data_IF_195067546790
#
_entry.id   IF_195067546790
#
_cell.length_a   1.000
_cell.length_b   1.000
_cell.length_c   1.000
_cell.angle_alpha   90.00
_cell.angle_beta   90.00
_cell.angle_gamma   90.00
#
_symmetry.space_group_name_H-M   'P 1'
#
loop_
_entity.id
_entity.type
_entity.pdbx_description
1 polymer ?
#
# COMPACT_ATOMS: atom_id res chain seq x y z
N UNK A 1 22.53 -11.23 -18.43
CA UNK A 1 22.50 -11.35 -17.23
C UNK A 1 21.63 -13.13 -17.64
N UNK A 2 22.56 -14.28 -17.08
CA UNK A 2 22.01 -15.59 -17.73
C UNK A 2 20.69 -15.87 -17.22
N UNK A 3 19.65 -16.05 -17.70
CA UNK A 3 18.15 -16.50 -17.43
C UNK A 3 18.83 -18.76 -17.35
N UNK A 4 19.08 -18.80 -16.52
CA UNK A 4 18.37 -20.54 -15.67
C UNK A 4 17.79 -20.69 -16.37
N UNK A 5 16.45 -21.41 -17.10
CA UNK A 5 15.65 -22.25 -17.57
C UNK A 5 14.21 -21.21 -17.20
N UNK A 6 13.87 -19.67 -17.74
CA UNK A 6 13.06 -18.95 -17.28
C UNK A 6 12.74 -18.22 -16.14
N UNK A 7 13.63 -18.28 -15.42
CA UNK A 7 13.55 -18.31 -13.60
C UNK A 7 14.21 -16.93 -13.96
N UNK A 8 13.47 -15.98 -13.29
CA UNK A 8 13.66 -14.16 -12.75
C UNK A 8 15.04 -14.14 -11.77
N UNK A 9 16.55 -13.80 -11.96
CA UNK A 9 17.37 -13.93 -11.00
C UNK A 9 17.19 -12.62 -10.24
N UNK A 10 16.94 -12.68 -8.80
CA UNK A 10 17.11 -11.67 -8.07
C UNK A 10 18.36 -11.13 -7.89
N UNK A 11 18.70 -9.78 -8.38
CA UNK A 11 19.85 -9.21 -8.15
C UNK A 11 20.24 -8.04 -7.02
N UNK A 12 20.79 -7.85 -6.30
CA UNK A 12 21.02 -6.72 -5.21
C UNK A 12 21.26 -5.25 -6.20
N UNK A 13 20.83 -4.54 -6.07
CA UNK A 13 21.16 -2.86 -6.38
C UNK A 13 22.23 -2.32 -5.14
N UNK A 14 23.70 -2.61 -5.73
CA UNK A 14 24.49 -1.99 -5.01
C UNK A 14 24.42 -0.25 -4.81
N UNK A 15 23.93 0.34 -5.54
CA UNK A 15 23.68 1.88 -5.27
C UNK A 15 22.61 2.14 -4.64
N UNK A 16 21.94 1.86 -3.76
CA UNK A 16 20.60 2.26 -3.08
C UNK A 16 20.72 3.24 -2.15
N UNK A 17 20.12 3.77 -1.71
CA UNK A 17 19.69 4.09 -0.27
C UNK A 17 18.01 4.39 0.23
N UNK A 18 18.24 4.34 1.21
CA UNK A 18 17.03 4.64 2.06
C UNK A 18 17.09 5.88 3.11
N UNK A 19 16.40 6.88 3.14
CA UNK A 19 16.06 7.80 4.26
C UNK A 19 14.64 8.76 4.25
N UNK A 20 14.77 8.98 5.71
CA UNK A 20 13.21 9.84 5.84
C UNK A 20 13.39 10.16 7.02
N UNK A 21 12.02 10.59 7.70
CA UNK A 21 11.74 11.34 9.00
C UNK A 21 10.17 10.29 9.20
N UNK A 22 10.54 9.74 10.06
CA UNK A 22 9.48 9.11 11.04
C UNK A 22 8.95 9.80 12.26
N UNK A 23 7.09 10.36 12.27
CA UNK A 23 7.05 10.70 13.18
C UNK A 23 5.63 10.45 13.73
N UNK A 24 5.38 10.43 14.78
CA UNK A 24 4.47 10.09 15.54
C UNK A 24 3.68 10.84 16.73
N UNK A 25 2.49 10.92 17.27
CA UNK A 25 1.78 11.66 17.94
C UNK A 25 0.65 10.63 18.84
N UNK A 26 0.41 10.68 20.42
CA UNK A 26 -0.72 10.43 20.54
C UNK A 26 -0.77 11.05 22.09
N UNK A 27 -2.37 11.77 21.86
CA UNK A 27 -2.83 12.39 22.69
C UNK A 27 -4.24 12.14 23.59
N UNK A 28 -3.87 12.20 24.75
CA UNK A 28 -5.27 12.00 25.21
C UNK A 28 -5.91 13.18 25.65
N UNK A 29 -6.87 13.55 24.84
CA UNK A 29 -7.67 14.53 24.89
C UNK A 29 -8.71 14.62 25.98
N UNK A 30 -9.11 13.67 26.44
CA UNK A 30 -10.46 13.38 27.52
C UNK A 30 -10.29 12.53 27.84
N UNK A 31 -10.97 11.82 29.08
CA UNK A 31 -11.04 10.38 29.22
C UNK A 31 -11.63 9.39 28.46
N UNK A 32 -12.43 9.97 27.54
CA UNK A 32 -12.88 9.13 26.84
C UNK A 32 -12.83 9.43 24.96
N UNK A 33 -11.70 10.74 24.93
CA UNK A 33 -11.40 10.48 23.53
C UNK A 33 -9.71 10.76 23.53
N UNK A 34 -9.36 10.18 22.74
CA UNK A 34 -7.94 10.04 22.25
C UNK A 34 -7.58 10.43 20.54
N UNK A 35 -6.90 10.82 20.28
CA UNK A 35 -6.51 11.10 18.79
C UNK A 35 -4.34 10.91 19.06
N UNK A 36 -4.49 9.47 17.77
CA UNK A 36 -3.25 9.36 17.32
C UNK A 36 -2.86 9.45 15.87
N UNK A 37 -1.47 9.96 15.59
CA UNK A 37 -1.69 10.28 14.56
C UNK A 37 0.37 9.50 14.01
N UNK A 38 0.44 9.16 12.82
CA UNK A 38 1.74 9.44 12.08
C UNK A 38 2.22 9.82 11.03
N UNK A 39 2.98 9.63 11.10
CA UNK A 39 3.97 10.13 9.20
C UNK A 39 4.92 9.74 9.12
N UNK A 40 5.50 9.00 8.12
CA UNK A 40 6.51 8.67 7.24
C UNK A 40 6.60 9.56 5.93
N UNK A 41 7.81 10.64 5.90
CA UNK A 41 8.14 11.15 4.93
C UNK A 41 9.48 10.39 4.17
N UNK A 42 9.82 9.70 3.36
CA UNK A 42 11.10 8.74 2.51
C UNK A 42 11.34 9.24 1.44
N UNK A 43 12.86 9.09 1.71
CA UNK A 43 13.23 9.48 0.12
C UNK A 43 13.83 7.90 -0.57
N UNK A 44 13.81 6.83 -1.30
CA UNK A 44 13.88 5.85 -1.80
C UNK A 44 14.67 5.95 -2.84
N UNK A 45 15.82 5.68 -2.98
CA UNK A 45 16.67 5.93 -4.43
C UNK A 45 17.61 5.06 -5.15
N UNK A 46 17.66 4.49 -6.31
CA UNK A 46 18.88 4.16 -6.61
C UNK A 46 19.55 4.91 -7.89
N UNK A 47 20.63 4.62 -7.01
CA UNK A 47 21.54 5.42 -8.32
C UNK A 47 22.30 4.55 -9.36
N UNK A 48 22.93 5.52 -10.53
CA UNK A 48 23.11 4.70 -12.20
C UNK A 48 22.48 3.19 -11.95
N UNK A 49 21.10 3.81 -12.23
CA UNK A 49 20.35 2.49 -12.13
C UNK A 49 20.34 2.38 -13.82
N UNK A 50 20.32 1.11 -14.48
CA UNK A 50 20.20 0.69 -16.27
C UNK A 50 18.79 -0.66 -15.63
N UNK A 51 17.67 -0.07 -16.42
CA UNK A 51 16.67 -1.21 -16.93
C UNK A 51 17.21 -2.30 -18.18
N UNK A 52 16.75 -2.94 -17.71
CA UNK A 52 16.43 -4.58 -19.08
C UNK A 52 15.56 -4.62 -19.50
N UNK A 53 14.97 -4.37 -20.49
CA UNK A 53 13.83 -4.26 -21.16
C UNK A 53 14.03 -5.36 -22.37
N UNK A 54 13.22 -6.36 -22.72
CA UNK A 54 12.80 -7.93 -23.52
C UNK A 54 12.72 -6.97 -24.83
N UNK A 55 13.46 -7.27 -25.48
CA UNK A 55 13.37 -6.67 -27.06
C UNK A 55 13.04 -7.89 -27.98
N UNK A 56 12.21 -7.90 -28.86
CA UNK A 56 11.21 -8.30 -29.73
C UNK A 56 11.32 -7.62 -30.87
N UNK A 57 11.43 -8.51 -32.08
CA UNK A 57 10.58 -8.21 -33.66
C UNK A 57 9.32 -7.81 -33.71
N UNK A 58 9.18 -7.42 -35.14
CA UNK A 58 7.40 -7.19 -35.08
C UNK A 58 6.72 -8.61 -35.25
N UNK A 59 7.21 -9.37 -35.41
CA UNK A 59 6.52 -10.84 -35.44
C UNK A 59 6.65 -11.53 -34.02
N UNK A 60 6.82 -11.06 -33.32
CA UNK A 60 7.15 -11.52 -31.35
C UNK A 60 8.11 -12.28 -31.41
N UNK A 61 9.19 -12.29 -32.63
CA UNK A 61 10.91 -13.09 -32.02
C UNK A 61 11.62 -12.68 -31.08
N UNK A 62 12.47 -13.07 -29.93
CA UNK A 62 12.86 -12.21 -29.02
C UNK A 62 14.19 -12.40 -29.66
N UNK A 63 14.89 -10.59 -29.17
CA UNK A 63 16.23 -10.39 -30.31
C UNK A 63 16.81 -10.15 -29.01
N UNK A 64 16.93 -10.10 -27.45
CA UNK A 64 17.54 -9.95 -26.67
C UNK A 64 17.22 -9.20 -25.49
N UNK A 65 17.88 -8.83 -24.85
CA UNK A 65 17.48 -7.91 -23.87
C UNK A 65 18.04 -5.82 -23.78
N UNK A 66 17.71 -5.55 -24.12
CA UNK A 66 17.82 -3.58 -24.35
C UNK A 66 18.24 -2.73 -22.71
N UNK A 67 19.07 -2.57 -22.97
CA UNK A 67 19.92 -1.84 -21.22
C UNK A 67 19.58 -0.67 -21.97
N UNK A 68 18.96 0.25 -20.85
CA UNK A 68 18.32 1.94 -20.96
C UNK A 68 19.05 2.12 -19.34
N UNK A 69 20.08 3.12 -19.80
CA UNK A 69 20.33 4.12 -18.26
C UNK A 69 19.20 4.90 -18.26
N UNK A 70 18.86 5.06 -16.87
CA UNK A 70 18.42 5.96 -16.27
C UNK A 70 18.48 6.85 -15.27
N UNK A 71 19.90 6.59 -14.90
CA UNK A 71 20.69 7.33 -14.07
C UNK A 71 19.92 6.94 -12.75
N UNK A 72 19.59 8.31 -12.12
CA UNK A 72 18.84 8.25 -10.78
C UNK A 72 17.25 7.68 -10.90
N UNK A 73 16.74 6.65 -10.31
CA UNK A 73 16.12 6.18 -10.18
C UNK A 73 14.75 5.92 -8.91
N UNK A 74 13.89 5.58 -8.62
CA UNK A 74 13.16 5.18 -7.34
C UNK A 74 13.63 3.35 -7.32
N UNK A 75 13.15 3.32 -6.05
CA UNK A 75 12.89 1.62 -5.45
C UNK A 75 11.53 1.16 -5.60
N UNK A 76 11.11 -0.02 -5.73
CA UNK A 76 10.18 -0.37 -6.50
C UNK A 76 8.89 -0.88 -4.77
N UNK A 77 7.35 -0.05 -4.81
CA UNK A 77 6.82 -0.36 -3.86
C UNK A 77 7.42 0.44 -2.39
N UNK A 78 8.09 1.55 -2.71
CA UNK A 78 8.51 2.35 -2.14
C UNK A 78 7.80 3.83 -1.82
N UNK A 79 6.58 4.21 -1.71
CA UNK A 79 6.23 5.10 -1.73
C UNK A 79 6.96 6.28 -0.74
N UNK A 80 6.53 7.88 -0.72
CA UNK A 80 7.05 8.42 -0.05
C UNK A 80 6.70 9.34 0.44
N UNK A 81 5.24 8.93 0.72
CA UNK A 81 4.76 9.51 1.83
C UNK A 81 3.78 8.54 2.31
N UNK A 82 3.44 8.02 3.51
CA UNK A 82 2.79 7.06 4.48
C UNK A 82 2.25 7.92 5.62
N UNK A 83 0.79 8.36 6.15
CA UNK A 83 0.76 8.84 6.58
C UNK A 83 -0.88 8.05 7.48
N UNK A 84 -1.31 8.48 8.89
CA UNK A 84 -2.50 7.37 9.51
C UNK A 84 -3.05 8.51 10.54
N UNK A 85 -3.96 8.58 11.19
CA UNK A 85 -4.83 8.96 11.74
C UNK A 85 -5.75 8.12 12.69
N UNK A 86 -5.34 7.97 13.99
CA UNK A 86 -6.56 7.46 14.58
C UNK A 86 -7.46 8.36 15.45
N UNK A 87 -8.66 8.14 15.81
CA UNK A 87 -9.54 8.86 16.69
C UNK A 87 -10.17 7.54 17.43
N UNK A 88 -9.56 7.66 18.53
CA UNK A 88 -10.37 6.58 19.60
C UNK A 88 -11.44 7.02 20.38
N UNK A 89 -12.56 6.68 20.30
CA UNK A 89 -13.55 7.27 21.29
C UNK A 89 -14.32 6.01 22.03
N UNK A 90 -14.21 6.39 23.68
CA UNK A 90 -14.81 5.45 24.18
C UNK A 90 -15.66 5.84 25.67
N UNK A 91 -17.07 5.63 25.55
CA UNK A 91 -17.92 6.36 26.64
C UNK A 91 -19.33 5.37 27.15
N UNK A 92 -19.18 5.01 28.42
CA UNK A 92 -20.56 3.76 28.97
C UNK A 92 -20.58 2.88 28.37
N UNK A 93 -19.54 2.31 27.94
CA UNK A 93 -19.84 0.91 27.35
C UNK A 93 -19.46 0.66 25.53
N UNK A 94 -19.92 1.87 25.40
CA UNK A 94 -19.96 2.31 23.67
C UNK A 94 -18.68 2.79 23.19
N UNK A 95 -17.77 2.14 21.97
CA UNK A 95 -16.61 2.54 21.84
C UNK A 95 -16.78 3.13 20.60
N UNK A 96 -15.95 3.89 19.39
CA UNK A 96 -15.44 4.61 17.99
C UNK A 96 -14.20 5.06 17.87
N UNK A 97 -13.78 3.42 16.81
CA UNK A 97 -12.60 3.60 16.56
C UNK A 97 -12.21 4.26 15.03
N UNK A 98 -12.27 5.37 14.58
CA UNK A 98 -12.07 6.07 13.20
C UNK A 98 -10.50 5.71 12.87
N UNK A 99 -10.25 4.94 12.00
CA UNK A 99 -8.89 4.98 11.33
C UNK A 99 -8.59 5.33 9.90
N UNK A 100 -7.89 6.37 9.40
CA UNK A 100 -7.89 6.95 8.44
C UNK A 100 -6.23 6.63 7.57
N UNK A 101 -5.91 6.44 6.50
CA UNK A 101 -4.86 5.57 6.19
C UNK A 101 -4.24 6.82 4.61
N UNK A 102 -3.59 7.03 4.43
CA UNK A 102 -3.10 7.66 3.02
C UNK A 102 -1.79 6.95 3.04
N UNK A 103 -1.43 6.99 1.88
CA UNK A 103 -0.29 5.93 0.99
C UNK A 103 -0.06 6.62 -0.39
N UNK A 104 0.65 7.36 -0.60
CA UNK A 104 1.38 7.65 -1.40
C UNK A 104 1.69 6.88 -2.48
N UNK A 105 1.99 7.44 -4.18
CA UNK A 105 2.16 6.74 -5.44
C UNK A 105 3.03 5.68 -5.18
N UNK A 106 3.25 4.89 -5.57
CA UNK A 106 3.97 3.35 -5.45
C UNK A 106 4.29 2.98 -7.19
N UNK A 107 5.59 2.54 -7.63
CA UNK A 107 5.91 1.97 -8.79
C UNK A 107 6.11 0.53 -8.90
N UNK A 108 6.10 -0.35 -10.04
CA UNK A 108 5.79 -1.37 -9.51
C UNK A 108 7.49 -2.43 -10.10
N UNK A 109 8.11 -1.40 -10.84
CA UNK A 109 9.48 -1.43 -11.03
C UNK A 109 10.14 -0.44 -10.69
N UNK A 110 11.48 -0.49 -10.63
CA UNK A 110 12.59 0.67 -10.22
C UNK A 110 12.83 1.43 -11.65
N UNK A 111 12.52 1.07 -12.55
CA UNK A 111 12.14 2.29 -13.38
C UNK A 111 11.93 3.62 -13.71
N UNK A 112 10.81 3.89 -12.23
CA UNK A 112 9.89 4.92 -12.11
C UNK A 112 9.27 5.18 -13.26
N UNK A 113 8.38 4.14 -13.62
CA UNK A 113 7.31 4.28 -15.18
C UNK A 113 6.26 4.68 -14.77
N UNK A 114 5.21 5.77 -14.92
CA UNK A 114 3.92 6.15 -14.54
C UNK A 114 3.03 5.47 -15.19
N UNK A 115 3.28 4.25 -16.30
CA UNK A 115 2.27 3.50 -16.71
C UNK A 115 2.41 2.49 -15.86
N UNK A 116 3.25 1.80 -15.15
CA UNK A 116 3.89 0.95 -14.46
C UNK A 116 3.78 1.51 -12.60
N UNK A 117 2.54 1.91 -12.27
CA UNK A 117 2.25 2.26 -11.50
C UNK A 117 0.76 2.32 -10.45
N UNK A 118 1.06 2.40 -8.74
CA UNK A 118 0.04 2.38 -8.16
C UNK A 118 -0.36 4.14 -7.94
N UNK A 119 -1.61 4.55 -7.91
CA UNK A 119 -2.10 5.81 -7.76
C UNK A 119 -1.87 5.78 -5.75
N UNK A 120 -1.87 7.05 -5.55
CA UNK A 120 -2.11 7.14 -4.29
C UNK A 120 -3.51 7.18 -3.42
N UNK A 121 -3.54 6.83 -2.42
CA UNK A 121 -5.14 6.36 -1.60
C UNK A 121 -5.25 6.85 -0.56
N UNK A 122 -6.54 7.24 -0.23
CA UNK A 122 -6.72 7.44 1.44
C UNK A 122 -7.85 6.65 1.74
N UNK A 123 -7.74 5.90 2.65
CA UNK A 123 -8.80 4.78 2.73
C UNK A 123 -8.92 5.54 4.90
N UNK A 124 -10.46 5.26 4.72
CA UNK A 124 -11.07 5.28 6.50
C UNK A 124 -11.99 3.86 6.64
N UNK A 125 -11.44 3.50 7.94
CA UNK A 125 -12.56 2.27 8.66
C UNK A 125 -12.69 2.42 10.00
N UNK A 126 -13.98 2.17 9.99
CA UNK A 126 -14.87 2.24 11.35
C UNK A 126 -15.08 1.32 12.16
N UNK A 127 -14.62 1.27 13.42
CA UNK A 127 -15.12 0.97 14.23
C UNK A 127 -16.39 0.77 15.16
N UNK A 128 -17.01 -0.17 15.74
CA UNK A 128 -18.04 0.92 16.57
C UNK A 128 -18.07 -0.66 17.45
N UNK A 129 -18.26 -0.37 19.24
CA UNK A 129 -18.63 -1.00 19.64
C UNK A 129 -19.56 -0.97 20.69
N UNK A 130 -20.54 -1.65 21.37
CA UNK A 130 -21.27 -1.69 22.30
C UNK A 130 -21.42 -2.82 23.06
N UNK A 131 -21.08 -1.96 24.62
CA UNK A 131 -20.67 -3.74 25.57
C UNK A 131 -21.77 -3.66 26.57
N UNK A 132 -22.45 -4.83 27.09
CA UNK A 132 -23.76 -4.50 28.17
C UNK A 132 -23.30 -5.42 28.93
N UNK A 133 -23.15 -5.10 30.05
CA UNK A 133 -22.64 -5.95 31.80
C UNK A 133 -24.21 -6.91 32.08
N UNK A 134 -23.77 -7.97 31.93
CA UNK A 134 -25.14 -8.85 31.89
C UNK A 134 -24.73 -9.70 33.00
N UNK A 135 -25.49 -9.40 34.43
CA UNK A 135 -25.78 -10.00 35.70
C UNK A 135 -25.35 -11.52 35.62
N UNK A 136 -25.93 -12.34 34.82
CA UNK A 136 -26.06 -13.62 34.75
C UNK A 136 -25.20 -14.37 34.31
N UNK A 137 -24.38 -13.37 32.92
CA UNK A 137 -23.28 -14.29 31.99
C UNK A 137 -22.28 -13.70 31.65
N UNK A 138 -22.02 -11.90 32.62
CA UNK A 138 -20.58 -12.04 32.65
C UNK A 138 -20.94 -10.40 31.44
N UNK A 139 -20.46 -10.46 30.27
CA UNK A 139 -20.79 -9.30 29.82
C UNK A 139 -20.94 -9.78 27.96
N UNK A 140 -22.22 -9.25 27.46
CA UNK A 140 -22.76 -8.91 25.73
C UNK A 140 -22.13 -8.09 25.09
N UNK A 141 -21.08 -7.95 24.08
CA UNK A 141 -20.41 -6.84 23.12
C UNK A 141 -20.74 -6.80 21.86
N UNK A 142 -21.76 -6.53 21.04
CA UNK A 142 -21.95 -5.80 19.73
C UNK A 142 -20.83 -5.06 18.76
N UNK A 143 -20.13 -5.70 17.98
CA UNK A 143 -19.22 -5.16 17.36
C UNK A 143 -19.55 -4.77 15.66
N UNK A 144 -19.66 -3.53 15.39
CA UNK A 144 -19.85 -3.19 13.72
C UNK A 144 -18.27 -2.51 13.15
N UNK A 145 -17.97 -3.15 11.75
CA UNK A 145 -17.07 -2.93 11.17
C UNK A 145 -17.49 -2.44 10.15
N UNK A 146 -17.02 -0.95 9.85
CA UNK A 146 -17.26 -0.57 8.09
C UNK A 146 -15.85 -0.35 8.05
N UNK A 147 -15.42 -1.14 6.56
CA UNK A 147 -14.28 -0.76 5.90
C UNK A 147 -14.50 -0.59 4.70
N UNK A 148 -13.77 0.89 4.01
CA UNK A 148 -13.81 1.84 3.47
C UNK A 148 -14.92 2.96 3.51
N UNK A 149 -14.74 3.47 4.48
CA UNK A 149 -16.15 4.33 4.67
C UNK A 149 -16.79 5.25 3.75
N UNK A 150 -15.69 5.95 2.78
CA UNK A 150 -15.71 6.43 1.84
C UNK A 150 -16.52 6.12 0.43
N UNK A 151 -15.77 4.67 0.05
CA UNK A 151 -16.18 3.92 -0.83
C UNK A 151 -14.68 4.58 -2.33
N UNK A 152 -13.84 4.33 -1.16
CA UNK A 152 -12.84 4.95 -2.12
C UNK A 152 -12.67 3.73 -3.07
N UNK A 153 -12.34 4.05 -4.69
CA UNK A 153 -12.07 2.57 -5.07
C UNK A 153 -10.17 3.02 -5.21
N UNK A 154 -9.59 2.09 -5.19
CA UNK A 154 -8.02 1.86 -5.25
C UNK A 154 -7.57 0.80 -5.10
N UNK A 155 -5.99 0.87 -5.80
CA UNK A 155 -5.37 -0.80 -5.40
C UNK A 155 -4.23 -0.07 -4.66
N UNK A 156 -4.16 -1.28 -3.74
CA UNK A 156 -2.52 -1.59 -2.76
C UNK A 156 -1.43 -2.65 -3.63
N UNK A 157 -1.80 -3.18 -4.62
CA UNK A 157 -0.99 -3.96 -5.04
C UNK A 157 -1.29 -3.95 -6.29
N UNK A 158 -0.26 -4.76 -7.26
CA UNK A 158 -0.19 -4.81 -9.33
C UNK A 158 0.84 -5.25 -9.23
N UNK A 159 1.53 -5.24 -9.89
CA UNK A 159 2.44 -5.68 -10.99
C UNK A 159 2.50 -5.14 -12.67
N UNK A 160 3.35 -5.00 -13.25
CA UNK A 160 3.94 -5.02 -14.77
C UNK A 160 5.12 -5.08 -14.86
N UNK A 161 5.45 -4.97 -16.56
CA UNK A 161 6.55 -5.37 -17.16
C UNK A 161 6.65 -4.32 -18.50
N UNK A 162 7.84 -4.52 -18.92
CA UNK A 162 7.80 -3.07 -20.07
C UNK A 162 8.65 -4.83 -20.82
N UNK A 163 7.99 -4.24 -22.36
CA UNK A 163 8.48 -4.92 -23.25
C UNK A 163 9.31 -3.52 -24.32
N UNK A 164 9.74 -4.12 -25.66
CA UNK A 164 10.20 -3.15 -26.80
C UNK A 164 10.04 -4.66 -28.45
N UNK A 165 8.63 -4.00 -28.66
CA UNK A 165 8.69 -4.45 -30.16
C UNK A 165 8.21 -3.95 -31.09
N UNK A 166 8.99 -4.38 -31.99
CA UNK A 166 9.63 -3.93 -33.63
C UNK A 166 9.91 -2.36 -33.22
N UNK A 167 10.64 -1.88 -32.13
CA UNK A 167 11.29 -0.62 -31.49
C UNK A 167 10.85 0.19 -30.93
N UNK A 168 9.57 -0.10 -30.10
CA UNK A 168 8.16 0.13 -29.34
C UNK A 168 8.18 0.20 -28.38
N UNK A 169 8.38 0.90 -27.42
CA UNK A 169 7.91 0.48 -25.77
C UNK A 169 6.81 0.34 -25.71
N UNK A 170 6.61 -0.95 -25.07
CA UNK A 170 5.26 -1.43 -24.31
C UNK A 170 5.08 -1.74 -23.10
N UNK A 171 3.89 -0.95 -22.26
CA UNK A 171 3.98 -1.18 -21.23
C UNK A 171 2.69 -1.75 -20.64
N UNK A 172 2.86 -3.00 -19.72
CA UNK A 172 1.32 -3.53 -19.28
C UNK A 172 1.75 -3.84 -18.16
N UNK A 173 0.25 -2.78 -17.46
CA UNK A 173 0.22 -3.07 -15.94
C UNK A 173 -0.95 -3.46 -15.75
N UNK A 174 -1.21 -4.65 -14.30
CA UNK A 174 -2.16 -5.17 -14.15
C UNK A 174 -2.27 -5.14 -12.64
N UNK A 175 -3.99 -4.88 -12.02
CA UNK A 175 -4.08 -4.09 -10.76
C UNK A 175 -4.62 -5.17 -10.34
N UNK A 176 -4.68 -5.30 -8.35
CA UNK A 176 -5.48 -5.87 -7.40
C UNK A 176 -6.35 -4.94 -6.85
N UNK A 177 -7.41 -4.85 -7.50
CA UNK A 177 -8.51 -3.99 -6.89
C UNK A 177 -8.53 -4.29 -5.35
N UNK A 178 -8.92 -3.49 -4.40
CA UNK A 178 -9.61 -3.66 -2.86
C UNK A 178 -10.94 -3.58 -2.60
N UNK A 179 -11.36 -4.30 -1.75
CA UNK A 179 -12.74 -4.28 -1.31
C UNK A 179 -12.86 -2.63 -1.27
N UNK A 180 -14.85 -2.75 -2.15
CA UNK A 180 -14.99 -1.32 -2.20
C UNK A 180 -16.00 -1.11 0.06
N UNK A 181 -16.47 -0.21 -0.21
CA UNK A 181 -17.50 0.10 0.94
C UNK A 181 -17.98 -1.21 1.38
N UNK A 182 -18.04 -2.23 3.02
CA UNK A 182 -18.52 -3.27 3.17
C UNK A 182 -18.27 -3.45 4.90
N UNK A 183 -19.39 -3.66 5.22
CA UNK A 183 -19.98 -4.17 6.64
C UNK A 183 -19.86 -5.03 7.16
N UNK A 184 -19.15 -5.41 8.47
CA UNK A 184 -18.93 -6.80 9.04
C UNK A 184 -20.08 -6.56 10.53
N UNK A 185 -20.75 -7.27 11.05
CA UNK A 185 -21.21 -7.17 12.55
C UNK A 185 -21.04 -8.70 13.28
N UNK A 186 -20.32 -8.50 14.61
CA UNK A 186 -20.49 -9.58 15.39
C UNK A 186 -20.89 -9.25 16.62
N UNK A 187 -20.77 -10.51 17.23
CA UNK A 187 -21.79 -10.36 18.59
C UNK A 187 -20.63 -11.06 19.72
N UNK A 188 -19.84 -10.73 20.85
CA UNK A 188 -18.89 -11.84 21.71
C UNK A 188 -19.85 -11.93 23.10
N UNK A 189 -19.98 -13.10 23.41
CA UNK A 189 -20.67 -12.97 24.84
C UNK A 189 -19.13 -13.75 25.76
N UNK A 190 -19.10 -12.74 26.69
CA UNK A 190 -18.17 -13.69 28.40
C UNK A 190 -19.32 -14.22 29.01
N UNK A 191 -18.80 -15.27 29.68
CA UNK A 191 -19.07 -15.45 31.09
C UNK A 191 -18.57 -15.57 32.16
#
# INVERSE_FOLDING_TARGET
MYKRQGQELSRNIPDSYRRGIELSASLNIARWFSLGANATLSQNRIENYTEYVSEYDADWNYLGEKELYLGTSTLSYSPSVIAGVLLDFHVKGFSALLHTQYVGKQYFTNGRNDALSLDDYCVTNLNLGYELAASKIGSVRFGVQINNLFNTEYCNNGYGYSSIVGGVREDSAFYFPQAMFNVLANVTVRF
#
